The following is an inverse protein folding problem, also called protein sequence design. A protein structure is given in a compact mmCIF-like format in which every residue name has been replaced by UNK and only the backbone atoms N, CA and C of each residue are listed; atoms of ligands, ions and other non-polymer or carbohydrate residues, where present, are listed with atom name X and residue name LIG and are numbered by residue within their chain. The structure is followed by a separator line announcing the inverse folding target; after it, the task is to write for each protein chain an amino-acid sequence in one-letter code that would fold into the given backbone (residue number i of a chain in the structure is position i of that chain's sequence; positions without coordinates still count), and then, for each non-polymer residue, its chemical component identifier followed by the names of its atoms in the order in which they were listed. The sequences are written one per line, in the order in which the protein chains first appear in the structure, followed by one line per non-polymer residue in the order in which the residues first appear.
data_IF_400224399362
#
_entry.id   IF_400224399362
#
_cell.length_a   1.000
_cell.length_b   1.000
_cell.length_c   1.000
_cell.angle_alpha   90.00
_cell.angle_beta   90.00
_cell.angle_gamma   90.00
#
_symmetry.space_group_name_H-M   'P 1'
#
loop_
_entity.id
_entity.type
_entity.pdbx_description
1 polymer ?
#
# COMPACT_ATOMS: atom_id res chain seq x y z
N UNK A 1 9.78 -20.35 16.38
CA UNK A 1 9.24 -20.65 17.68
C UNK A 1 8.77 -19.58 18.65
N UNK A 2 9.67 -18.70 18.90
CA UNK A 2 9.76 -17.23 19.89
C UNK A 2 9.37 -16.56 19.26
N UNK A 3 9.45 -15.74 18.09
CA UNK A 3 9.03 -14.61 17.35
C UNK A 3 7.28 -15.28 17.58
N UNK A 4 6.89 -16.19 16.84
CA UNK A 4 5.42 -16.55 17.10
C UNK A 4 5.00 -16.38 18.51
N UNK A 5 5.30 -16.95 19.87
CA UNK A 5 4.70 -16.65 20.93
C UNK A 5 4.51 -15.25 21.41
N UNK A 6 5.96 -14.56 21.09
CA UNK A 6 5.82 -13.07 21.15
C UNK A 6 4.94 -12.39 20.26
N UNK A 7 4.36 -12.69 18.71
CA UNK A 7 3.31 -11.73 18.45
C UNK A 7 2.30 -12.22 18.90
N UNK A 8 1.86 -13.57 19.28
CA UNK A 8 0.57 -14.11 19.89
C UNK A 8 0.46 -13.79 21.29
N UNK A 9 1.50 -13.14 21.47
CA UNK A 9 1.24 -12.74 23.03
C UNK A 9 0.49 -11.12 22.73
N UNK A 10 1.17 -10.26 21.45
CA UNK A 10 1.06 -8.51 21.66
C UNK A 10 -0.50 -8.75 20.82
N UNK A 11 -0.79 -9.56 20.16
CA UNK A 11 -2.19 -10.16 19.56
C UNK A 11 -3.32 -10.16 20.86
N UNK A 12 -2.75 -10.47 22.08
CA UNK A 12 -3.89 -10.75 23.18
C UNK A 12 -4.01 -9.86 23.79
N UNK A 13 -2.64 -8.77 24.21
CA UNK A 13 -2.77 -7.17 24.12
C UNK A 13 -3.34 -6.69 23.31
N UNK A 14 -3.18 -6.34 22.00
CA UNK A 14 -4.22 -5.85 21.26
C UNK A 14 -5.88 -6.04 21.54
N UNK A 15 -5.74 -7.24 21.43
CA UNK A 15 -7.49 -7.94 21.22
C UNK A 15 -8.17 -7.75 22.59
N UNK A 16 -7.59 -7.54 23.65
CA UNK A 16 -8.36 -7.46 25.08
C UNK A 16 -7.94 -6.08 25.92
N UNK A 17 -8.17 -4.91 24.67
CA UNK A 17 -8.30 -3.80 25.06
C UNK A 17 -9.72 -3.33 24.67
N UNK A 18 -10.19 -1.99 25.35
CA UNK A 18 -11.83 -1.87 24.73
C UNK A 18 -11.54 -1.08 23.87
N UNK A 19 -10.38 -0.21 23.47
CA UNK A 19 -10.53 0.88 22.26
C UNK A 19 -10.33 -0.34 20.65
N UNK A 20 -9.39 -1.36 20.94
CA UNK A 20 -9.40 -2.34 19.72
C UNK A 20 -10.95 -2.98 19.59
N UNK A 21 -11.76 -3.34 20.76
CA UNK A 21 -12.78 -3.70 20.28
C UNK A 21 -14.00 -2.78 20.13
N UNK A 22 -13.89 -1.68 20.41
CA UNK A 22 -15.00 -0.42 19.81
C UNK A 22 -14.33 -0.35 17.92
N UNK A 23 -13.12 -0.09 17.91
CA UNK A 23 -12.67 0.30 17.11
C UNK A 23 -13.20 -1.11 15.58
N UNK A 24 -13.56 -1.90 16.16
CA UNK A 24 -13.72 -3.27 14.83
C UNK A 24 -14.84 -3.00 13.75
N UNK A 25 -15.85 -1.71 14.66
CA UNK A 25 -17.11 -1.47 14.35
C UNK A 25 -16.79 -0.47 12.82
N UNK A 26 -16.05 -0.08 12.82
CA UNK A 26 -15.05 0.96 11.82
C UNK A 26 -13.65 1.66 12.10
N UNK A 27 -13.01 0.52 12.20
CA UNK A 27 -11.50 1.28 12.49
C UNK A 27 -10.71 2.84 11.99
N UNK A 28 -10.96 2.87 10.50
CA UNK A 28 -10.44 4.40 9.97
C UNK A 28 -11.48 5.78 11.20
N UNK A 29 -13.01 5.66 10.69
CA UNK A 29 -13.59 6.68 11.30
C UNK A 29 -13.22 6.02 12.67
N UNK A 30 -13.26 5.18 13.64
CA UNK A 30 -13.45 5.26 14.62
C UNK A 30 -12.13 6.16 15.40
N UNK A 31 -10.71 6.02 15.58
CA UNK A 31 -9.47 6.66 15.36
C UNK A 31 -10.01 8.07 14.95
N UNK A 32 -10.43 8.49 13.96
CA UNK A 32 -10.42 9.77 13.13
C UNK A 32 -11.31 10.44 14.51
N UNK A 33 -12.56 9.91 14.66
CA UNK A 33 -13.57 10.55 15.99
C UNK A 33 -13.24 10.25 17.41
N UNK A 34 -12.12 9.76 17.57
CA UNK A 34 -11.43 9.75 18.72
C UNK A 34 -10.71 10.88 18.95
N UNK A 35 -9.89 11.39 17.79
CA UNK A 35 -8.66 12.33 17.78
C UNK A 35 -9.71 13.65 18.13
N UNK A 36 -11.20 13.54 16.93
CA UNK A 36 -11.96 14.60 17.05
C UNK A 36 -11.92 15.42 18.85
N UNK A 37 -12.88 14.05 19.37
CA UNK A 37 -13.16 14.32 20.97
C UNK A 37 -11.80 14.72 21.93
N UNK A 38 -11.22 14.07 21.70
CA UNK A 38 -10.07 14.34 22.57
C UNK A 38 -9.24 16.31 22.02
N UNK A 39 -9.31 16.32 20.99
CA UNK A 39 -9.04 17.97 20.52
C UNK A 39 -10.21 18.39 21.17
N UNK A 40 -11.53 18.48 21.29
CA UNK A 40 -12.46 18.86 21.35
C UNK A 40 -12.44 19.25 23.20
N UNK A 41 -11.88 18.25 23.95
CA UNK A 41 -11.88 17.70 25.18
C UNK A 41 -10.84 18.86 25.83
N UNK A 42 -9.79 18.85 25.29
CA UNK A 42 -8.32 18.69 25.53
C UNK A 42 -8.12 20.72 25.53
N UNK A 43 -8.96 21.17 24.22
CA UNK A 43 -8.72 22.18 23.51
C UNK A 43 -7.19 22.41 23.06
N UNK A 44 -6.20 21.33 23.18
CA UNK A 44 -4.72 21.47 23.74
C UNK A 44 -4.00 21.23 21.91
N UNK A 45 -3.84 22.54 21.22
CA UNK A 45 -3.09 22.01 20.10
C UNK A 45 -1.69 22.60 20.24
N UNK A 46 -1.52 23.44 21.06
CA UNK A 46 0.11 23.72 21.13
C UNK A 46 1.17 22.75 21.76
N UNK A 47 1.41 21.73 20.67
CA UNK A 47 1.95 20.57 21.11
C UNK A 47 2.63 20.48 19.70
N UNK A 48 3.95 19.35 20.02
CA UNK A 48 5.46 19.17 18.93
C UNK A 48 4.68 18.23 17.68
N UNK A 49 3.42 17.78 18.21
CA UNK A 49 2.37 17.15 16.64
C UNK A 49 1.67 17.86 16.37
N UNK A 50 2.00 19.09 16.46
CA UNK A 50 1.35 20.02 15.33
C UNK A 50 2.55 20.63 14.84
N UNK A 51 3.46 21.10 15.32
CA UNK A 51 4.44 22.09 14.72
C UNK A 51 5.32 22.24 13.20
N UNK A 52 4.55 21.47 12.77
CA UNK A 52 5.26 22.03 10.87
C UNK A 52 3.76 22.68 10.34
N UNK A 53 2.58 22.41 11.22
CA UNK A 53 1.17 23.02 10.59
C UNK A 53 0.87 24.03 11.54
N UNK A 54 1.10 24.56 12.24
CA UNK A 54 1.13 26.01 13.26
C UNK A 54 2.23 26.18 14.11
N UNK A 55 2.47 27.17 14.29
CA UNK A 55 3.41 28.00 15.36
C UNK A 55 2.98 27.65 17.03
N UNK A 56 3.41 26.49 17.22
CA UNK A 56 3.53 25.77 18.83
C UNK A 56 3.72 27.23 20.24
N UNK A 57 4.61 28.40 19.98
CA UNK A 57 4.56 28.92 20.72
C UNK A 57 3.35 30.21 20.88
N UNK A 58 2.85 30.26 19.76
CA UNK A 58 1.28 31.33 19.84
C UNK A 58 0.51 30.88 20.79
N UNK A 59 -0.51 31.59 21.28
CA UNK A 59 -1.88 31.21 21.62
C UNK A 59 -3.09 31.18 20.57
N UNK A 60 -3.53 30.38 20.62
CA UNK A 60 -5.04 29.97 19.59
C UNK A 60 -6.16 29.95 20.77
N UNK A 61 -7.09 30.26 19.77
CA UNK A 61 -8.62 30.56 20.87
C UNK A 61 -9.22 29.65 19.36
N UNK A 62 -10.63 29.39 19.60
CA UNK A 62 -11.76 29.11 18.58
C UNK A 62 -11.33 27.70 18.03
N UNK A 63 -11.16 26.64 18.73
CA UNK A 63 -10.71 25.59 18.05
C UNK A 63 -12.25 24.88 17.95
N UNK A 64 -12.18 24.62 16.60
CA UNK A 64 -13.18 24.22 15.82
C UNK A 64 -13.33 22.65 15.32
N UNK A 65 -13.52 21.36 15.75
CA UNK A 65 -13.19 20.59 15.12
C UNK A 65 -14.42 20.20 14.47
N UNK A 66 -14.07 19.64 12.79
CA UNK A 66 -15.08 18.93 11.88
C UNK A 66 -14.52 17.65 11.31
N UNK A 67 -15.71 16.67 11.14
CA UNK A 67 -15.68 15.18 11.18
C UNK A 67 -15.99 15.62 9.18
N UNK A 68 -14.99 14.37 8.30
CA UNK A 68 -15.51 14.60 7.06
C UNK A 68 -15.53 15.63 6.12
N UNK A 69 -15.73 16.58 6.59
CA UNK A 69 -16.03 17.85 5.98
C UNK A 69 -15.53 17.87 4.44
N UNK A 70 -15.90 18.30 3.59
CA UNK A 70 -15.31 17.98 2.12
C UNK A 70 -14.66 16.86 1.81
N UNK A 71 -15.15 15.71 2.74
CA UNK A 71 -14.63 14.06 2.57
C UNK A 71 -13.21 14.04 2.92
N UNK A 72 -12.84 15.14 3.79
CA UNK A 72 -11.07 14.85 4.35
C UNK A 72 -11.85 14.51 5.72
N UNK A 73 -10.64 13.50 6.55
CA UNK A 73 -11.46 12.93 8.21
C UNK A 73 -11.24 14.01 9.18
N UNK A 74 -10.81 14.64 9.04
CA UNK A 74 -10.59 15.83 10.05
C UNK A 74 -10.47 17.06 9.54
N UNK A 75 -11.13 18.27 9.95
CA UNK A 75 -10.52 19.51 9.55
C UNK A 75 -10.64 20.34 10.85
N UNK A 76 -9.65 20.87 11.47
CA UNK A 76 -9.85 21.96 12.52
C UNK A 76 -9.49 23.48 11.85
N UNK A 77 -10.18 24.63 12.95
CA UNK A 77 -10.32 25.60 12.33
C UNK A 77 -10.15 26.50 13.99
N UNK A 78 -8.60 27.19 13.80
CA UNK A 78 -8.64 27.85 15.19
C UNK A 78 -7.81 29.40 14.76
N UNK A 79 -7.68 30.23 15.52
CA UNK A 79 -7.33 31.63 15.43
C UNK A 79 -6.06 31.68 16.11
N UNK A 80 -5.07 32.39 15.74
CA UNK A 80 -4.14 32.91 16.54
C UNK A 80 -4.05 33.81 17.28
N UNK A 81 -3.30 34.58 18.18
CA UNK A 81 -3.15 35.97 18.47
C UNK A 81 -3.50 36.62 17.78
N UNK A 82 -2.43 36.64 16.73
CA UNK A 82 -2.49 37.96 15.24
C UNK A 82 -3.89 38.17 15.05
N UNK A 83 -5.23 37.08 15.34
CA UNK A 83 -6.32 36.80 14.67
C UNK A 83 -6.71 36.53 12.98
N UNK A 84 -5.62 35.71 12.98
CA UNK A 84 -4.78 34.83 11.64
C UNK A 84 -6.02 33.32 11.79
N UNK A 85 -7.02 32.83 10.96
CA UNK A 85 -7.40 31.62 11.27
C UNK A 85 -6.76 31.06 10.51
N UNK A 86 -5.92 29.40 11.29
CA UNK A 86 -5.00 28.00 10.58
C UNK A 86 -6.37 27.59 10.25
N UNK A 87 -6.05 26.80 9.08
CA UNK A 87 -7.02 25.74 8.63
C UNK A 87 -5.88 24.19 8.58
N UNK A 88 -6.44 22.71 9.49
CA UNK A 88 -5.00 22.13 9.26
C UNK A 88 -6.66 20.78 9.23
N UNK A 89 -6.06 20.03 8.20
CA UNK A 89 -6.43 18.55 7.44
C UNK A 89 -5.76 17.95 8.23
N UNK A 90 -6.29 16.50 8.62
CA UNK A 90 -6.22 15.56 9.49
C UNK A 90 -6.35 14.37 8.12
N UNK A 91 -5.53 14.05 7.43
CA UNK A 91 -6.20 12.19 6.97
C UNK A 91 -5.38 11.15 7.69
N UNK A 92 -6.26 10.55 8.03
CA UNK A 92 -5.75 9.01 8.87
C UNK A 92 -5.74 7.90 8.02
N UNK A 93 -4.54 6.97 8.39
CA UNK A 93 -4.59 5.99 7.41
C UNK A 93 -3.95 4.90 8.40
N UNK A 94 -4.64 4.37 9.15
CA UNK A 94 -4.74 3.07 10.06
C UNK A 94 -4.89 1.95 9.43
N UNK A 95 -5.58 2.15 8.00
CA UNK A 95 -6.23 0.48 7.59
C UNK A 95 -5.45 0.57 6.17
N UNK A 96 -5.73 1.57 5.58
CA UNK A 96 -5.27 1.91 4.26
C UNK A 96 -3.63 3.00 4.31
N UNK A 97 -3.09 2.48 3.28
CA UNK A 97 -1.88 3.22 2.88
C UNK A 97 -1.93 4.44 2.21
N UNK A 98 -0.54 5.14 2.76
CA UNK A 98 -1.32 6.62 2.00
C UNK A 98 -1.59 7.01 0.59
N UNK A 99 -1.84 7.88 -0.32
CA UNK A 99 -2.53 8.11 -1.34
C UNK A 99 -2.12 9.49 -1.83
N UNK A 100 -0.90 9.62 -2.68
CA UNK A 100 -0.71 10.74 -2.97
C UNK A 100 -1.48 11.90 -4.16
N UNK A 101 -2.27 10.98 -4.76
CA UNK A 101 -3.63 11.98 -5.50
C UNK A 101 -4.80 12.18 -4.81
N UNK A 102 -5.04 11.36 -3.15
CA UNK A 102 -5.97 12.07 -2.17
C UNK A 102 -5.41 13.39 -1.97
N UNK A 103 -4.24 13.41 -1.49
CA UNK A 103 -3.46 14.51 -0.53
C UNK A 103 -3.22 15.50 -1.65
N UNK A 104 -2.98 15.36 -3.05
CA UNK A 104 -3.34 16.63 -3.71
C UNK A 104 -4.86 16.88 -3.88
N UNK A 105 -5.60 16.28 -3.83
CA UNK A 105 -7.16 16.76 -4.41
C UNK A 105 -7.50 17.98 -2.63
N UNK A 106 -7.06 17.54 -2.23
CA UNK A 106 -6.87 17.88 -0.68
C UNK A 106 -6.88 19.31 -0.71
N UNK A 107 -5.28 19.26 -0.50
CA UNK A 107 -4.79 20.67 -1.06
C UNK A 107 -4.84 21.69 -2.05
N UNK A 108 -6.06 21.45 -2.79
CA UNK A 108 -6.66 21.71 -3.96
C UNK A 108 -8.11 22.49 -3.27
N UNK A 109 -8.79 21.48 -2.30
CA UNK A 109 -9.79 22.47 -1.58
C UNK A 109 -9.62 23.78 -0.93
N UNK A 110 -8.40 23.93 -0.57
CA UNK A 110 -8.27 25.22 0.69
C UNK A 110 -6.63 25.37 0.33
N UNK A 111 -6.32 26.35 -0.15
CA UNK A 111 -4.28 26.55 -0.46
C UNK A 111 -4.27 27.09 1.03
N UNK A 112 -4.47 27.51 1.76
CA UNK A 112 -4.03 28.10 2.77
C UNK A 112 -4.13 26.88 3.85
N UNK A 113 -4.84 25.95 3.68
CA UNK A 113 -4.84 25.00 4.50
C UNK A 113 -3.47 24.06 4.70
N UNK A 114 -3.17 23.47 5.87
CA UNK A 114 -1.89 22.89 5.91
C UNK A 114 -2.41 20.98 6.50
N UNK A 115 -1.69 19.80 5.92
CA UNK A 115 -2.39 18.68 6.06
C UNK A 115 -1.40 17.83 7.64
N UNK A 116 -1.61 16.99 7.79
CA UNK A 116 -1.44 15.74 8.72
C UNK A 116 -1.64 15.02 8.09
N UNK A 117 -0.69 14.35 7.24
CA UNK A 117 -0.77 12.65 7.09
C UNK A 117 -0.35 11.74 8.46
N UNK A 118 -1.33 11.20 9.11
CA UNK A 118 -1.39 10.29 10.07
C UNK A 118 -1.26 8.90 9.63
N UNK A 119 0.04 8.47 9.91
CA UNK A 119 -0.05 7.10 8.86
C UNK A 119 0.79 5.91 10.02
N UNK A 120 0.28 4.70 9.79
CA UNK A 120 1.11 3.78 10.47
C UNK A 120 2.94 3.53 9.91
N UNK A 121 2.30 3.65 8.31
CA UNK A 121 3.65 3.28 7.38
C UNK A 121 4.95 4.96 6.99
N UNK A 122 5.45 4.80 6.91
CA UNK A 122 5.98 5.96 5.71
C UNK A 122 5.56 6.15 4.88
N UNK A 123 5.03 6.79 3.82
CA UNK A 123 5.32 7.06 2.17
C UNK A 123 6.27 6.86 1.82
N UNK A 124 5.86 6.20 0.62
CA UNK A 124 7.54 6.06 -0.27
C UNK A 124 7.13 7.22 -1.47
N UNK A 125 6.47 8.10 -1.39
CA UNK A 125 6.10 9.24 -2.18
C UNK A 125 6.46 10.67 -1.33
N UNK A 126 7.59 11.85 -1.41
CA UNK A 126 7.17 12.76 -1.99
C UNK A 126 5.87 13.38 -1.43
N UNK A 127 5.51 13.90 0.33
CA UNK A 127 4.46 14.71 0.54
C UNK A 127 4.30 16.10 -0.29
N UNK A 128 2.90 16.36 -1.00
CA UNK A 128 3.14 17.45 -1.32
C UNK A 128 3.37 18.36 -0.24
N UNK A 129 3.80 20.00 -0.93
CA UNK A 129 4.50 20.80 0.35
C UNK A 129 3.46 21.71 1.57
N UNK A 130 2.68 21.18 1.49
CA UNK A 130 1.27 21.97 2.36
C UNK A 130 1.46 20.77 3.65
N UNK A 131 1.62 19.26 3.39
CA UNK A 131 1.63 18.30 4.00
C UNK A 131 2.81 17.88 4.77
N UNK A 132 2.57 17.71 5.81
CA UNK A 132 3.35 16.96 7.14
C UNK A 132 3.24 15.37 7.45
N UNK A 133 3.82 14.66 7.57
CA UNK A 133 3.63 13.10 8.33
C UNK A 133 3.38 13.69 9.44
N UNK A 134 2.43 12.47 9.99
CA UNK A 134 2.94 11.74 11.72
C UNK A 134 2.84 10.61 11.68
N UNK A 135 3.68 9.98 12.37
CA UNK A 135 3.50 8.66 13.03
C UNK A 135 2.36 8.35 14.49
N UNK A 136 1.71 7.44 14.72
CA UNK A 136 0.91 6.60 15.46
C UNK A 136 1.97 6.99 16.78
N UNK A 137 3.47 6.90 16.79
CA UNK A 137 3.87 7.01 18.08
C UNK A 137 3.90 8.54 18.48
N UNK A 138 3.78 9.42 17.15
CA UNK A 138 3.68 10.67 17.54
C UNK A 138 2.53 11.36 18.32
N UNK A 139 1.59 10.44 17.83
CA UNK A 139 0.09 10.97 18.21
C UNK A 139 -0.11 10.12 19.92
N UNK A 140 0.55 8.99 19.98
CA UNK A 140 0.53 8.11 21.07
C UNK A 140 1.08 9.68 22.03
N UNK A 141 2.49 9.97 22.01
CA UNK A 141 2.97 10.59 23.20
C UNK A 141 2.24 12.02 23.26
N UNK A 142 1.17 12.99 21.93
CA UNK A 142 0.51 13.72 22.35
C UNK A 142 -0.90 13.12 23.14
N UNK A 143 -1.10 12.33 23.32
CA UNK A 143 -2.46 11.51 24.20
C UNK A 143 -2.03 11.54 24.97
N UNK A 144 -0.54 10.71 25.57
CA UNK A 144 0.31 10.83 26.78
C UNK A 144 0.27 12.33 27.76
N UNK A 145 0.89 12.94 26.65
CA UNK A 145 0.86 14.62 27.64
C UNK A 145 -0.71 15.11 27.91
N UNK A 146 -1.98 14.29 27.14
CA UNK A 146 -3.26 15.17 27.28
C UNK A 146 -3.88 14.41 28.25
N UNK A 147 -3.23 13.24 29.38
CA UNK A 147 -4.11 12.12 30.64
C UNK A 147 -4.01 13.52 31.96
N UNK A 148 -3.56 14.21 31.63
CA UNK A 148 -3.44 14.86 33.12
C UNK A 148 -4.45 16.23 32.80
N UNK A 149 -5.24 16.60 31.65
CA UNK A 149 -5.45 17.64 31.65
C UNK A 149 -7.24 17.23 31.08
N UNK A 150 -7.50 15.65 31.08
CA UNK A 150 -9.02 15.24 31.07
C UNK A 150 -9.45 14.79 32.09
N UNK A 151 -10.96 14.67 32.06
CA UNK A 151 -11.44 14.26 33.55
C UNK A 151 -11.20 12.63 33.49
N UNK A 152 -11.20 12.11 35.05
CA UNK A 152 -10.76 10.73 35.07
C UNK A 152 -11.55 9.65 34.23
N UNK A 153 -12.54 9.75 33.80
CA UNK A 153 -13.26 8.50 33.01
C UNK A 153 -12.41 8.64 31.45
N UNK A 154 -12.67 9.81 30.72
CA UNK A 154 -11.58 10.08 29.73
C UNK A 154 -10.07 9.49 29.58
N UNK A 155 -9.85 10.07 30.81
CA UNK A 155 -8.03 9.82 31.25
C UNK A 155 -7.71 8.04 30.68
N UNK A 156 -8.49 7.23 31.75
CA UNK A 156 -8.64 6.03 32.10
C UNK A 156 -9.34 4.99 30.58
N UNK A 157 -9.91 5.95 29.60
CA UNK A 157 -9.93 5.25 28.12
C UNK A 157 -8.64 5.70 27.24
N UNK A 158 -8.55 6.86 27.57
CA UNK A 158 -7.64 7.15 26.43
C UNK A 158 -5.89 6.51 27.30
N UNK A 159 -5.64 6.36 27.92
CA UNK A 159 -4.55 5.20 28.53
C UNK A 159 -4.57 3.80 27.77
N UNK A 160 -5.82 3.05 28.01
CA UNK A 160 -6.42 2.11 27.33
C UNK A 160 -6.00 2.00 25.57
N UNK A 161 -6.55 3.48 24.76
CA UNK A 161 -6.06 3.32 23.77
C UNK A 161 -5.07 3.54 23.32
N UNK A 162 -3.77 4.08 24.24
CA UNK A 162 -2.29 4.34 23.83
C UNK A 162 -1.69 2.91 23.91
N UNK A 163 -2.13 2.11 25.37
CA UNK A 163 -1.33 0.75 24.98
C UNK A 163 -1.72 0.18 24.38
N UNK A 164 -3.31 0.07 23.72
CA UNK A 164 -3.80 -0.72 22.41
C UNK A 164 -2.88 0.16 21.07
N UNK A 165 -2.67 1.20 20.99
CA UNK A 165 -1.99 1.75 19.88
C UNK A 165 -0.15 1.48 20.04
N UNK A 166 0.25 1.10 21.37
CA UNK A 166 1.45 0.92 21.36
C UNK A 166 1.61 -0.79 20.91
N UNK A 167 0.75 -0.69 21.45
CA UNK A 167 0.90 -2.69 20.81
C UNK A 167 0.91 -2.77 19.60
N UNK A 168 -0.10 -2.56 19.05
CA UNK A 168 -0.28 -2.36 17.44
C UNK A 168 1.32 -1.74 16.70
N UNK A 169 1.77 -0.89 17.10
CA UNK A 169 2.83 -0.56 16.41
C UNK A 169 3.94 -1.61 16.79
N UNK A 170 4.25 -2.08 17.60
CA UNK A 170 5.17 -3.19 18.05
C UNK A 170 4.34 -4.23 17.27
N UNK A 171 3.83 -4.95 17.46
CA UNK A 171 3.09 -5.78 16.16
C UNK A 171 3.24 -5.54 15.01
N UNK A 172 3.24 -4.20 14.24
CA UNK A 172 3.48 -4.25 12.74
C UNK A 172 4.85 -4.10 12.73
N UNK A 173 5.63 -3.74 13.55
CA UNK A 173 7.07 -3.53 13.01
C UNK A 173 7.62 -5.00 13.27
N UNK A 174 7.25 -6.38 14.05
CA UNK A 174 7.72 -7.68 14.35
C UNK A 174 7.01 -8.17 13.58
N UNK A 175 5.63 -8.16 12.56
CA UNK A 175 5.41 -8.92 11.58
C UNK A 175 5.73 -8.35 10.40
N UNK A 176 6.51 -7.09 10.26
CA UNK A 176 6.64 -6.61 8.74
C UNK A 176 7.65 -6.77 8.29
N UNK A 177 9.21 -6.88 9.51
CA UNK A 177 10.65 -7.17 8.67
C UNK A 177 10.81 -9.20 8.64
N UNK A 178 10.32 -9.78 7.97
CA UNK A 178 10.83 -10.89 7.64
C UNK A 178 11.14 -11.04 6.28
N UNK A 179 12.47 -12.06 6.06
CA UNK A 179 13.26 -11.96 4.93
C UNK A 179 12.21 -12.40 3.75
N UNK A 180 11.38 -13.38 4.42
CA UNK A 180 10.33 -14.11 3.23
C UNK A 180 9.62 -13.42 2.08
N UNK A 181 9.60 -13.83 1.10
CA UNK A 181 8.34 -12.95 0.14
C UNK A 181 6.86 -13.08 0.60
N UNK A 182 6.49 -14.63 0.81
CA UNK A 182 5.44 -14.57 1.72
C UNK A 182 5.82 -14.00 2.95
N UNK A 183 4.28 -13.50 3.71
CA UNK A 183 4.18 -13.63 5.43
C UNK A 183 4.19 -15.42 5.89
N UNK A 184 4.79 -15.72 6.80
CA UNK A 184 5.60 -16.77 7.14
C UNK A 184 4.34 -17.25 7.94
N UNK A 185 4.16 -19.27 7.61
CA UNK A 185 2.66 -19.87 8.49
C UNK A 185 2.51 -18.98 9.38
N UNK A 186 3.48 -19.30 10.59
CA UNK A 186 3.28 -18.87 11.92
C UNK A 186 2.87 -17.46 12.09
N UNK A 187 3.02 -16.26 11.16
CA UNK A 187 2.44 -14.98 11.10
C UNK A 187 1.06 -14.86 10.57
N UNK A 188 0.87 -15.63 9.79
CA UNK A 188 -0.59 -15.78 8.78
C UNK A 188 -1.47 -16.83 10.00
N UNK A 189 -1.28 -17.26 10.89
CA UNK A 189 -2.07 -17.97 12.42
C UNK A 189 -2.00 -16.84 12.84
N UNK A 190 -1.08 -16.03 13.99
CA UNK A 190 -1.39 -14.98 14.54
C UNK A 190 -2.16 -14.05 13.88
N UNK A 191 -1.96 -13.82 12.85
CA UNK A 191 -3.03 -12.79 11.67
C UNK A 191 -4.78 -13.33 11.62
N UNK A 192 -4.82 -14.95 11.56
CA UNK A 192 -6.14 -15.29 11.74
C UNK A 192 -7.11 -15.19 12.60
N UNK A 193 -7.98 -13.99 11.79
CA UNK A 193 -9.17 -13.49 12.78
C UNK A 193 -9.25 -12.02 12.62
N UNK A 194 -8.05 -11.37 13.18
CA UNK A 194 -7.68 -10.34 13.46
C UNK A 194 -7.63 -9.40 12.02
N UNK A 195 -8.75 -7.81 12.56
CA UNK A 195 -8.63 -6.89 11.35
C UNK A 195 -7.71 -6.10 11.17
N UNK A 196 -7.11 -6.53 11.80
CA UNK A 196 -5.30 -5.78 11.04
C UNK A 196 -4.68 -6.67 10.30
N UNK A 197 -5.34 -7.75 9.76
CA UNK A 197 -4.34 -8.58 8.71
C UNK A 197 -4.28 -8.12 7.90
N UNK A 198 -5.91 -7.37 7.27
CA UNK A 198 -5.46 -6.29 6.04
C UNK A 198 -4.90 -4.92 5.49
N UNK A 199 -4.54 -4.74 6.91
CA UNK A 199 -3.43 -3.67 7.04
C UNK A 199 -2.12 -4.58 6.83
N UNK A 200 -1.60 -5.40 7.99
CA UNK A 200 -0.73 -6.05 7.48
C UNK A 200 -0.09 -6.50 6.28
N UNK A 201 -1.04 -7.32 5.50
CA UNK A 201 -0.81 -7.30 4.23
C UNK A 201 -0.57 -6.40 3.09
N UNK A 202 -1.24 -5.29 3.50
CA UNK A 202 -0.97 -4.14 2.57
C UNK A 202 0.55 -3.70 2.86
N UNK A 203 1.11 -3.33 3.91
CA UNK A 203 2.56 -3.01 4.28
C UNK A 203 3.28 -3.97 3.96
N UNK A 204 3.12 -5.00 3.85
CA UNK A 204 3.96 -6.47 3.25
C UNK A 204 4.17 -5.98 2.16
N UNK A 205 3.49 -5.91 1.25
CA UNK A 205 3.23 -5.83 -0.59
C UNK A 205 3.66 -4.53 -0.68
N UNK A 206 3.40 -3.49 -0.16
CA UNK A 206 3.93 -2.33 -0.28
C UNK A 206 5.55 -2.82 0.18
N UNK A 207 6.08 -2.35 1.40
CA UNK A 207 7.54 -2.75 1.03
C UNK A 207 8.14 -3.59 0.49
N UNK A 208 7.66 -4.87 -0.45
CA UNK A 208 8.01 -5.27 -1.49
C UNK A 208 8.06 -4.91 -2.82
N UNK A 209 6.97 -4.05 -2.78
CA UNK A 209 7.03 -2.75 -4.25
C UNK A 209 7.99 -1.98 -4.42
N UNK A 210 8.39 -1.45 -3.02
CA UNK A 210 9.91 -0.79 -3.09
C UNK A 210 10.77 -1.46 -3.18
N UNK A 211 11.67 -1.94 -2.36
CA UNK A 211 12.30 -3.06 -3.00
C UNK A 211 13.17 -3.21 -4.80
N UNK A 212 11.86 -3.15 -5.62
CA UNK A 212 11.52 -3.53 -6.69
C UNK A 212 11.55 -2.12 -7.98
N UNK A 213 10.64 -0.80 -6.89
CA UNK A 213 10.93 0.53 -8.20
C UNK A 213 11.74 0.94 -7.53
N UNK A 214 13.07 0.74 -7.12
CA UNK A 214 14.06 1.05 -6.73
C UNK A 214 15.14 0.47 -8.02
N UNK A 215 14.39 -0.35 -8.58
CA UNK A 215 15.03 -0.43 -10.24
C UNK A 215 14.74 0.40 -11.44
N UNK A 216 14.51 1.76 -11.23
CA UNK A 216 14.39 2.47 -12.33
C UNK A 216 13.26 2.36 -13.45
N UNK A 217 12.39 1.29 -13.54
CA UNK A 217 11.50 0.79 -14.11
C UNK A 217 10.47 1.43 -13.51
N UNK A 218 9.17 1.62 -14.45
CA UNK A 218 8.04 2.11 -14.58
C UNK A 218 6.78 0.93 -13.59
N UNK A 219 6.68 1.40 -12.14
CA UNK A 219 6.09 -0.22 -11.71
C UNK A 219 4.63 0.21 -11.54
N UNK A 220 3.48 -0.88 -10.93
CA UNK A 220 2.11 -0.22 -11.43
C UNK A 220 1.60 -1.39 -10.04
N UNK A 221 0.94 -0.76 -8.91
CA UNK A 221 -0.16 -2.05 -8.08
C UNK A 221 -1.39 -1.76 -8.33
N UNK A 222 -2.42 -2.60 -7.28
CA UNK A 222 -3.42 -2.62 -7.18
C UNK A 222 -4.05 -3.65 -6.48
N UNK A 223 -5.54 -4.23 -6.44
CA UNK A 223 -6.76 -5.40 -6.46
C UNK A 223 -6.58 -5.74 -7.47
N UNK A 224 -6.93 -7.33 -8.06
CA UNK A 224 -7.46 -8.12 -8.98
C UNK A 224 -8.20 -9.05 -7.94
N UNK A 225 -9.31 -8.79 -8.03
CA UNK A 225 -10.80 -10.42 -7.35
C UNK A 225 -9.92 -10.75 -5.83
N UNK A 226 -9.77 -9.35 -5.09
CA UNK A 226 -9.49 -9.04 -3.76
C UNK A 226 -7.78 -9.45 -3.33
N UNK A 227 -7.05 -10.10 -4.19
CA UNK A 227 -5.88 -10.06 -4.37
C UNK A 227 -4.58 -9.22 -4.25
N UNK A 228 -3.76 -8.44 -3.62
CA UNK A 228 -2.52 -7.68 -4.31
C UNK A 228 -1.99 -7.92 -5.38
N UNK A 229 -1.70 -7.28 -5.89
CA UNK A 229 -0.69 -7.29 -7.59
C UNK A 229 0.20 -5.69 -7.25
N UNK A 230 1.25 -6.65 -7.76
CA UNK A 230 1.97 -5.41 -8.13
C UNK A 230 3.32 -6.11 -10.04
N UNK A 231 2.87 -4.97 -9.98
CA UNK A 231 3.76 -5.18 -11.71
C UNK A 231 5.02 -4.45 -12.47
N UNK A 232 5.48 -4.41 -12.97
CA UNK A 232 7.09 -3.84 -13.98
C UNK A 232 6.49 -3.93 -15.25
N UNK A 233 6.68 -2.46 -15.75
CA UNK A 233 5.56 -2.19 -16.96
C UNK A 233 6.85 -1.87 -18.40
N UNK A 234 7.11 -3.09 -18.62
CA UNK A 234 8.00 -3.00 -19.86
C UNK A 234 7.35 -2.48 -21.19
N UNK A 235 7.14 -1.73 -21.58
CA UNK A 235 6.83 -1.00 -23.38
C UNK A 235 7.55 -1.63 -24.49
N UNK A 236 6.54 -2.20 -25.40
CA UNK A 236 7.03 -2.60 -26.49
C UNK A 236 6.85 -1.33 -27.77
N UNK A 237 8.21 -1.15 -27.95
CA UNK A 237 8.62 -0.04 -28.32
C UNK A 237 8.21 0.19 -29.96
N UNK A 238 7.00 0.60 -30.49
CA UNK A 238 6.65 1.60 -31.74
C UNK A 238 5.75 0.72 -31.76
N UNK A 239 5.13 -0.05 -30.46
CA UNK A 239 3.49 -0.27 -30.32
C UNK A 239 3.29 0.25 -29.19
N UNK A 240 1.71 0.69 -29.05
CA UNK A 240 0.74 1.09 -27.95
C UNK A 240 0.91 -0.10 -26.69
N UNK A 241 1.83 -0.85 -26.91
CA UNK A 241 1.19 -2.74 -25.71
C UNK A 241 2.60 -2.76 -25.17
N UNK A 242 2.56 -3.57 -24.29
CA UNK A 242 3.56 -3.57 -22.83
C UNK A 242 3.64 -5.08 -22.67
N UNK A 243 4.85 -5.44 -22.70
CA UNK A 243 4.68 -7.18 -21.91
C UNK A 243 5.48 -6.65 -20.00
N UNK A 244 4.70 -7.22 -19.46
CA UNK A 244 4.69 -7.13 -17.90
C UNK A 244 5.47 -8.02 -17.22
N UNK A 245 6.62 -7.77 -16.52
CA UNK A 245 6.51 -9.19 -14.89
C UNK A 245 5.28 -8.94 -14.52
N UNK A 246 4.30 -8.98 -13.83
CA UNK A 246 3.30 -8.91 -12.48
C UNK A 246 3.71 -10.64 -11.89
N UNK A 247 3.09 -9.71 -10.67
CA UNK A 247 3.51 -11.08 -9.20
C UNK A 247 2.02 -10.72 -8.30
N UNK A 248 0.85 -11.44 -8.53
CA UNK A 248 -0.07 -11.12 -7.69
C UNK A 248 -0.58 -12.61 -6.88
N UNK A 249 -0.30 -12.38 -5.55
CA UNK A 249 -0.17 -13.34 -4.29
C UNK A 249 1.15 -14.26 -4.69
N UNK A 250 0.76 -15.59 -4.57
CA UNK A 250 2.03 -16.76 -5.40
C UNK A 250 1.95 -16.85 -6.54
N UNK A 251 1.57 -16.02 -7.87
CA UNK A 251 1.81 -16.47 -8.71
C UNK A 251 2.59 -15.49 -9.18
N UNK A 252 3.72 -15.96 -10.07
CA UNK A 252 4.82 -14.89 -11.08
C UNK A 252 4.19 -14.93 -12.22
N UNK A 253 3.77 -13.57 -13.52
CA UNK A 253 3.48 -13.83 -14.35
C UNK A 253 4.19 -13.39 -15.07
N UNK A 254 4.22 -13.54 -16.69
CA UNK A 254 4.48 -13.27 -17.85
C UNK A 254 3.00 -12.68 -18.36
N UNK A 255 2.99 -10.93 -19.03
CA UNK A 255 1.88 -10.94 -19.33
C UNK A 255 2.02 -9.88 -20.80
N UNK A 256 1.57 -10.34 -21.70
CA UNK A 256 1.53 -9.45 -23.23
C UNK A 256 -0.11 -8.51 -22.28
N UNK A 257 0.17 -7.09 -22.04
CA UNK A 257 -1.13 -6.35 -22.86
C UNK A 257 -1.61 -5.30 -24.05
N UNK A 258 -1.97 -6.20 -24.71
CA UNK A 258 -2.46 -5.65 -25.77
C UNK A 258 -3.33 -4.11 -25.89
N UNK A 259 -2.88 -3.33 -26.03
CA UNK A 259 -4.00 -1.80 -26.22
C UNK A 259 -5.30 -2.26 -27.01
N UNK A 260 -5.84 -0.76 -26.54
CA UNK A 260 -7.38 -1.21 -27.48
C UNK A 260 -6.86 -1.46 -29.42
N UNK A 261 -6.14 0.14 -28.87
CA UNK A 261 -5.44 0.23 -30.31
C UNK A 261 -4.92 -0.77 -31.01
N UNK A 262 -3.80 -1.56 -30.80
CA UNK A 262 -3.36 -2.20 -31.02
C UNK A 262 -4.08 -3.80 -31.34
N UNK A 263 -4.78 -4.35 -30.53
CA UNK A 263 -5.85 -4.81 -30.71
C UNK A 263 -6.76 -5.06 -31.51
N UNK A 264 -7.21 -3.73 -31.83
CA UNK A 264 -8.55 -3.11 -33.32
C UNK A 264 -7.57 -3.63 -34.04
N UNK A 265 -6.10 -3.64 -34.56
CA UNK A 265 -5.94 -4.13 -35.72
C UNK A 265 -4.89 -5.55 -36.23
N UNK A 266 -4.81 -6.12 -34.89
CA UNK A 266 -4.47 -7.85 -34.56
C UNK A 266 -5.64 -8.69 -34.81
N UNK A 267 -5.47 -9.94 -35.33
CA UNK A 267 -6.46 -10.48 -35.34
C UNK A 267 -6.45 -11.55 -34.31
N UNK A 268 -5.64 -12.82 -34.47
CA UNK A 268 -5.79 -13.84 -33.24
C UNK A 268 -4.82 -13.76 -32.51
N UNK A 269 -4.88 -12.87 -31.07
CA UNK A 269 -4.31 -12.83 -30.14
C UNK A 269 -3.24 -13.94 -29.28
N UNK A 270 -4.04 -14.99 -29.50
CA UNK A 270 -3.80 -16.51 -28.82
C UNK A 270 -2.63 -16.64 -30.01
N UNK A 271 -2.64 -16.87 -31.22
CA UNK A 271 -1.58 -17.37 -32.25
C UNK A 271 -0.42 -16.21 -32.41
N UNK A 272 -0.47 -14.78 -31.69
CA UNK A 272 0.17 -14.06 -31.35
C UNK A 272 1.18 -14.70 -30.30
N UNK A 273 0.42 -14.65 -28.95
CA UNK A 273 1.40 -15.48 -28.04
C UNK A 273 2.32 -16.82 -27.85
N UNK A 274 1.23 -17.11 -28.52
CA UNK A 274 2.18 -18.41 -29.20
C UNK A 274 3.68 -18.48 -30.09
N UNK A 275 3.74 -17.32 -30.89
CA UNK A 275 4.44 -17.25 -31.72
C UNK A 275 5.20 -16.23 -30.87
N UNK A 276 4.89 -15.74 -30.04
CA UNK A 276 6.17 -14.53 -28.74
C UNK A 276 6.73 -16.40 -27.96
N UNK A 277 5.55 -16.93 -27.38
CA UNK A 277 6.44 -17.90 -26.71
C UNK A 277 7.15 -18.84 -27.62
N UNK A 278 6.67 -19.17 -28.65
CA UNK A 278 7.99 -20.35 -29.53
C UNK A 278 9.27 -19.36 -29.93
N UNK A 279 9.64 -18.22 -30.29
CA UNK A 279 10.33 -17.37 -30.67
C UNK A 279 11.24 -16.81 -29.58
N UNK A 280 11.20 -16.94 -28.40
CA UNK A 280 11.32 -16.05 -27.21
C UNK A 280 11.41 -16.85 -26.11
N UNK A 281 12.43 -16.65 -25.18
CA UNK A 281 12.13 -16.70 -23.64
C UNK A 281 10.90 -16.82 -22.84
N UNK A 282 10.06 -16.20 -23.35
CA UNK A 282 8.68 -15.43 -22.54
C UNK A 282 8.10 -16.37 -22.40
N UNK A 283 7.07 -16.14 -21.40
CA UNK A 283 6.46 -17.43 -20.69
C UNK A 283 6.94 -18.95 -20.29
N UNK A 284 8.39 -18.78 -20.77
CA UNK A 284 9.36 -20.37 -20.03
C UNK A 284 9.88 -19.75 -18.95
N UNK A 285 9.14 -20.07 -17.93
CA UNK A 285 9.78 -20.35 -16.37
C UNK A 285 10.70 -21.10 -16.16
N UNK A 286 11.61 -21.86 -17.20
CA UNK A 286 12.91 -23.05 -16.81
C UNK A 286 12.56 -23.49 -15.08
N UNK A 287 11.20 -24.45 -15.30
CA UNK A 287 11.03 -24.82 -14.40
C UNK A 287 11.75 -25.83 -13.59
N UNK A 288 12.49 -26.58 -14.06
CA UNK A 288 13.17 -28.46 -13.84
C UNK A 288 13.93 -28.02 -12.27
N UNK A 289 14.95 -27.08 -11.86
CA UNK A 289 15.99 -26.86 -11.17
C UNK A 289 16.05 -25.26 -10.84
N UNK A 290 14.35 -25.14 -10.87
CA UNK A 290 14.60 -23.17 -10.86
C UNK A 290 14.02 -22.94 -9.29
N UNK A 291 14.80 -22.29 -8.52
CA UNK A 291 15.10 -22.36 -6.88
C UNK A 291 13.69 -21.07 -7.02
N UNK A 292 13.24 -20.80 -7.10
CA UNK A 292 12.07 -19.68 -6.94
C UNK A 292 10.68 -20.05 -7.62
N UNK A 293 10.87 -20.60 -8.88
CA UNK A 293 9.24 -20.97 -9.49
C UNK A 293 8.89 -22.16 -9.12
N UNK A 294 7.85 -22.67 -8.55
CA UNK A 294 7.05 -24.43 -9.27
C UNK A 294 5.91 -24.23 -10.40
N UNK A 295 5.75 -25.26 -10.73
CA UNK A 295 4.89 -25.82 -11.93
C UNK A 295 3.51 -25.05 -11.47
N UNK A 296 2.44 -24.34 -12.09
CA UNK A 296 1.39 -23.96 -11.74
C UNK A 296 0.28 -25.07 -12.07
N UNK A 297 -0.90 -25.06 -11.22
CA UNK A 297 -1.99 -26.29 -11.39
C UNK A 297 -3.18 -25.81 -12.91
N UNK A 298 -2.53 -24.69 -13.62
CA UNK A 298 -3.43 -24.40 -14.39
C UNK A 298 -3.61 -25.09 -16.03
N UNK A 299 -4.82 -25.62 -16.20
CA UNK A 299 -4.72 -26.19 -17.35
C UNK A 299 -4.94 -25.30 -19.13
N UNK A 300 -5.36 -24.37 -18.60
CA UNK A 300 -5.32 -23.26 -19.37
C UNK A 300 -4.13 -23.07 -20.72
N UNK A 301 -4.36 -23.11 -21.70
CA UNK A 301 -3.16 -22.41 -22.34
C UNK A 301 -2.74 -21.54 -22.32
N UNK A 302 -3.66 -20.08 -22.01
CA UNK A 302 -3.78 -18.66 -22.34
C UNK A 302 -4.81 -18.41 -20.62
N UNK A 303 -4.19 -17.22 -20.25
CA UNK A 303 -4.60 -17.03 -19.03
C UNK A 303 -5.50 -15.34 -19.49
N UNK A 304 -6.79 -15.04 -19.16
CA UNK A 304 -6.57 -14.05 -19.88
C UNK A 304 -7.33 -12.89 -18.39
N UNK A 305 -7.33 -11.45 -18.54
CA UNK A 305 -8.13 -10.75 -17.95
C UNK A 305 -8.53 -9.59 -18.36
N UNK A 306 -10.01 -9.73 -18.36
CA UNK A 306 -10.61 -8.59 -19.48
C UNK A 306 -10.36 -8.59 -21.04
N UNK A 307 -10.23 -7.49 -21.29
CA UNK A 307 -9.82 -7.97 -23.23
C UNK A 307 -9.12 -7.94 -23.70
N UNK A 308 -7.59 -7.88 -22.85
CA UNK A 308 -6.57 -6.68 -22.95
C UNK A 308 -5.71 -7.91 -23.18
N UNK A 309 -5.59 -8.40 -21.57
CA UNK A 309 -4.28 -8.73 -21.15
C UNK A 309 -4.56 -10.86 -21.67
N UNK A 310 -3.04 -10.97 -21.78
CA UNK A 310 -2.64 -12.27 -21.92
C UNK A 310 -1.55 -12.77 -21.20
N UNK A 311 -1.89 -14.24 -20.64
CA UNK A 311 -0.58 -14.21 -19.47
C UNK A 311 -0.58 -15.62 -19.09
N UNK A 312 0.46 -16.17 -19.25
CA UNK A 312 1.00 -17.30 -18.53
C UNK A 312 1.79 -17.41 -17.11
N UNK A 313 1.87 -18.17 -16.11
CA UNK A 313 1.71 -17.85 -14.94
C UNK A 313 2.83 -19.46 -14.31
N UNK A 314 4.06 -19.30 -13.33
CA UNK A 314 4.62 -20.31 -12.46
C UNK A 314 4.09 -19.58 -11.03
N UNK A 315 3.79 -20.88 -9.96
CA UNK A 315 4.12 -20.62 -8.57
C UNK A 315 5.17 -19.62 -8.14
N UNK A 316 5.37 -19.07 -7.10
CA UNK A 316 6.65 -18.91 -6.05
C UNK A 316 6.59 -20.09 -5.62
N UNK A 317 7.37 -20.42 -5.03
CA UNK A 317 7.73 -21.26 -3.96
C UNK A 317 7.86 -20.69 -2.78
N UNK A 318 6.82 -21.64 -1.37
CA UNK A 318 6.63 -21.37 -0.43
C UNK A 318 7.59 -20.99 0.40
N UNK A 319 9.21 -20.50 0.46
CA UNK A 319 10.21 -20.90 0.96
C UNK A 319 11.28 -19.72 0.71
N UNK A 320 11.02 -18.74 -0.54
CA UNK A 320 11.71 -17.46 -1.35
C UNK A 320 11.69 -16.88 0.06
N UNK A 321 12.71 -16.10 -0.24
CA UNK A 321 13.39 -14.89 0.48
C UNK A 321 12.55 -13.81 -0.45
N UNK A 322 12.61 -12.61 -0.20
CA UNK A 322 12.53 -11.63 -1.07
C UNK A 322 13.70 -10.97 -1.58
N UNK A 323 14.75 -11.09 -1.39
CA UNK A 323 15.76 -10.80 -1.83
C UNK A 323 16.31 -11.96 -3.13
N UNK A 324 15.97 -13.04 -2.91
CA UNK A 324 15.88 -14.34 -4.19
C UNK A 324 15.25 -14.21 -5.45
N UNK A 325 13.67 -13.69 -5.10
CA UNK A 325 12.82 -13.29 -5.96
C UNK A 325 13.03 -11.80 -6.24
N UNK A 326 13.32 -10.72 -5.45
CA UNK A 326 14.32 -9.57 -6.37
C UNK A 326 15.21 -9.86 -7.49
N UNK A 327 16.21 -10.52 -7.39
CA UNK A 327 17.21 -10.96 -8.06
C UNK A 327 17.09 -11.83 -9.28
N UNK A 328 15.81 -12.70 -8.50
CA UNK A 328 15.27 -13.48 -10.20
C UNK A 328 14.84 -12.47 -11.32
N UNK A 329 13.62 -11.93 -10.55
CA UNK A 329 13.25 -10.83 -11.32
C UNK A 329 13.69 -9.70 -12.36
N UNK A 330 15.39 -8.92 -11.75
CA UNK A 330 16.17 -8.47 -12.28
C UNK A 330 16.66 -8.95 -13.54
N UNK A 331 17.26 -10.57 -13.34
CA UNK A 331 17.49 -11.38 -14.65
C UNK A 331 16.49 -11.83 -15.26
N UNK A 332 15.35 -11.27 -15.20
CA UNK A 332 14.13 -12.19 -15.63
C UNK A 332 13.74 -10.88 -17.00
N UNK A 333 13.84 -9.48 -16.27
CA UNK A 333 13.45 -8.28 -16.95
C UNK A 333 14.89 -7.91 -18.42
N UNK A 334 15.78 -8.11 -17.51
CA UNK A 334 17.05 -8.56 -18.88
C UNK A 334 16.75 -9.06 -19.99
N UNK A 335 16.08 -10.58 -19.33
CA UNK A 335 16.12 -11.23 -20.45
C UNK A 335 14.88 -11.16 -21.46
N UNK A 336 13.69 -10.09 -20.46
CA UNK A 336 12.95 -10.16 -21.41
C UNK A 336 13.50 -8.55 -22.33
N UNK A 337 13.66 -7.74 -21.96
CA UNK A 337 14.28 -7.29 -22.88
C UNK A 337 15.11 -6.92 -23.83
N UNK A 338 16.04 -7.94 -23.82
CA UNK A 338 16.94 -8.91 -25.06
C UNK A 338 15.75 -9.20 -26.19
N UNK A 339 14.91 -9.74 -25.50
CA UNK A 339 13.39 -10.61 -26.71
C UNK A 339 12.13 -9.82 -26.86
N UNK A 340 12.24 -8.31 -26.42
CA UNK A 340 11.43 -6.94 -26.95
C UNK A 340 11.39 -6.87 -28.01
N UNK A 341 12.77 -7.01 -28.44
CA UNK A 341 13.10 -6.87 -30.10
C UNK A 341 11.90 -7.39 -31.22
N UNK A 342 12.19 -9.07 -30.75
CA UNK A 342 11.42 -9.78 -31.25
C UNK A 342 9.72 -9.90 -30.92
N UNK A 343 9.07 -9.66 -29.82
CA UNK A 343 7.71 -9.55 -29.97
C UNK A 343 7.23 -7.78 -30.71
N UNK A 344 8.13 -7.31 -30.65
CA UNK A 344 7.72 -5.99 -31.38
C UNK A 344 7.59 -6.40 -32.96
N UNK A 345 8.58 -7.04 -33.48
CA UNK A 345 8.79 -7.36 -34.88
C UNK A 345 7.29 -8.68 -34.98
N UNK A 346 7.01 -9.39 -34.65
CA UNK A 346 6.32 -10.36 -34.43
C UNK A 346 4.50 -9.69 -34.45
N UNK A 347 4.13 -8.42 -33.54
CA UNK A 347 3.04 -7.89 -33.22
C UNK A 347 2.98 -7.00 -34.64
N UNK A 348 4.02 -6.24 -35.14
CA UNK A 348 4.11 -5.43 -36.41
C UNK A 348 3.94 -6.29 -37.81
N UNK A 349 4.09 -7.20 -37.28
CA UNK A 349 3.63 -8.25 -38.89
C UNK A 349 2.93 -8.88 -38.77
N UNK A 350 2.15 -9.15 -37.38
CA UNK A 350 0.39 -8.88 -37.34
C UNK A 350 -0.44 -8.04 -37.61
N UNK A 351 -0.07 -7.21 -37.28
CA UNK A 351 -1.08 -5.31 -38.00
C UNK A 351 -0.90 -5.27 -39.24
N UNK A 352 0.20 -5.60 -40.10
CA UNK A 352 0.14 -5.19 -41.50
C UNK A 352 -0.32 -6.37 -42.11
N UNK A 353 -1.16 -7.59 -41.72
CA UNK A 353 -1.54 -8.70 -42.80
C UNK A 353 -3.11 -8.93 -42.93
N UNK A 354 -4.04 -7.75 -41.91
CA UNK A 354 -5.14 -7.41 -42.05
C UNK A 354 -5.64 -6.69 -42.88
N UNK A 355 -5.07 -5.71 -43.98
CA UNK A 355 -5.42 -4.89 -45.13
C UNK A 355 -5.28 -6.41 -46.51
N UNK A 356 -6.41 -6.54 -46.50
CA UNK A 356 -6.77 -7.67 -47.83
C UNK A 356 -8.16 -7.87 -47.73
#
# INVERSE_FOLDING_TARGET
MENYNELLTLRNKIENTLNYQLSLSNLELYHSNLFAVVLEKSEFINHKFFSNVIDINKKYTDLKVYREKNSIDLTIEVIDEDRRTHVIFIENKVKSLPDKSQLIRYSEKDSNAKGILLSLVKPEFELPDSWFRRSYGELIEYYSDLLDKVDETFRLFLTDYVEYMKNVKEFIEKISYGESYFLEECNNKVLEGMRLRSVVEKIHYANLENKISDLEYKTYSGRIRGAHHFGIYLPIEGTTSSFDIQIQGKQYRHKVNFSLEDKAKLGDLERICDSIKEKTCLYNFNLEDNPILEKSSSRKKWKTYGKKDYYDYAHIKKHVSSKELINYIRTDIKKIEADLKIVKDIILENIKSTTK
#
